data_IF_487069933552
#
_entry.id   IF_487069933552
#
_cell.length_a   1.000
_cell.length_b   1.000
_cell.length_c   1.000
_cell.angle_alpha   90.00
_cell.angle_beta   90.00
_cell.angle_gamma   90.00
#
_symmetry.space_group_name_H-M   'P 1'
#
loop_
_entity.id
_entity.type
_entity.pdbx_description
1 polymer ?
#
# COMPACT_ATOMS: atom_id res chain seq x y z
N UNK A 1 6.18 6.88 5.46
CA UNK A 1 5.76 7.29 4.46
C UNK A 1 4.62 7.75 5.26
N UNK A 2 4.51 9.42 5.33
CA UNK A 2 3.21 9.88 5.57
C UNK A 2 1.69 9.28 4.87
N UNK A 3 0.68 9.22 5.45
CA UNK A 3 -0.76 8.66 4.35
C UNK A 3 -0.78 9.51 3.01
N UNK A 4 -0.69 10.99 3.06
CA UNK A 4 -1.25 11.28 1.96
C UNK A 4 -0.15 10.97 0.63
N UNK A 5 0.95 10.84 1.52
CA UNK A 5 2.45 10.08 0.15
C UNK A 5 2.22 9.25 -0.34
N UNK A 6 1.66 8.38 0.64
CA UNK A 6 1.36 6.76 0.00
C UNK A 6 -0.01 6.23 -0.83
N UNK A 7 -0.40 7.56 -1.06
CA UNK A 7 -1.88 7.30 -1.66
C UNK A 7 -1.32 7.79 -3.38
N UNK A 8 -0.71 8.98 -3.37
CA UNK A 8 -0.14 9.67 -3.97
C UNK A 8 1.03 8.32 -4.67
N UNK A 9 1.55 7.20 -4.22
CA UNK A 9 2.71 6.41 -4.44
C UNK A 9 1.82 5.03 -4.80
N UNK A 10 0.83 4.96 -4.40
CA UNK A 10 -0.26 4.01 -4.90
C UNK A 10 -1.15 4.36 -6.17
N UNK A 11 -1.03 6.07 -6.78
CA UNK A 11 -1.75 5.99 -7.76
C UNK A 11 -2.82 6.70 -7.29
N UNK A 12 -3.00 7.45 -6.34
CA UNK A 12 -3.78 8.36 -6.02
C UNK A 12 -5.22 7.62 -5.48
N UNK A 13 -5.00 6.86 -4.87
CA UNK A 13 -6.10 5.75 -4.07
C UNK A 13 -6.86 6.52 -3.06
N UNK A 14 -8.22 5.73 -2.78
CA UNK A 14 -8.88 7.09 -1.76
C UNK A 14 -8.36 6.35 -0.63
N UNK A 15 -8.99 7.01 0.52
CA UNK A 15 -8.42 6.62 2.24
C UNK A 15 -9.42 5.64 2.32
N UNK A 16 -10.66 5.40 1.77
CA UNK A 16 -11.31 4.04 2.13
C UNK A 16 -10.50 2.68 2.04
N UNK A 17 -9.80 2.84 0.70
CA UNK A 17 -9.02 1.27 -0.13
C UNK A 17 -7.74 1.33 1.00
N UNK A 18 -7.32 2.51 1.24
CA UNK A 18 -5.81 2.57 1.90
C UNK A 18 -6.05 1.91 3.57
N UNK A 19 -7.38 2.17 3.91
CA UNK A 19 -7.37 1.48 5.33
C UNK A 19 -7.91 0.46 5.35
N UNK A 20 -8.39 0.26 4.20
CA UNK A 20 -8.67 -1.70 3.72
C UNK A 20 -7.65 -2.88 3.72
N UNK A 21 -6.43 -1.83 2.86
CA UNK A 21 -5.51 -2.42 3.10
C UNK A 21 -4.56 -2.55 3.83
N UNK A 22 -4.43 -1.65 5.10
CA UNK A 22 -4.38 -1.88 6.55
C UNK A 22 -4.81 -3.04 7.48
N UNK A 23 -6.11 -3.22 7.60
CA UNK A 23 -7.43 -3.91 7.88
C UNK A 23 -7.31 -5.13 7.03
N UNK A 24 -6.40 -5.95 5.84
CA UNK A 24 -6.33 -7.01 5.10
C UNK A 24 -5.06 -6.97 5.64
N UNK A 25 -3.86 -6.48 6.19
CA UNK A 25 -2.46 -7.11 6.77
C UNK A 25 -1.37 -6.64 5.70
N UNK A 26 -2.38 -5.63 4.03
CA UNK A 26 -1.66 -5.49 3.07
C UNK A 26 -0.32 -5.03 3.13
N UNK A 27 -0.77 -3.54 4.03
CA UNK A 27 0.07 -2.14 4.23
C UNK A 27 0.30 -2.11 6.02
N UNK A 28 1.02 -1.96 5.94
CA UNK A 28 2.06 -1.66 7.69
C UNK A 28 1.92 -0.23 8.28
N UNK A 29 0.36 -0.08 8.68
CA UNK A 29 0.57 1.24 9.91
C UNK A 29 1.22 1.49 10.40
N UNK A 30 2.15 2.29 10.77
CA UNK A 30 2.88 3.16 12.21
C UNK A 30 2.49 4.25 12.60
N UNK A 31 1.99 4.25 14.11
CA UNK A 31 2.32 5.82 14.41
C UNK A 31 3.44 6.65 14.67
N UNK A 32 3.35 7.27 14.90
CA UNK A 32 4.78 8.27 14.92
C UNK A 32 3.63 10.25 15.89
N UNK A 33 3.86 9.20 17.09
CA UNK A 33 3.05 10.89 17.60
C UNK A 33 1.58 10.56 17.08
N UNK A 34 0.89 11.64 16.51
CA UNK A 34 -0.36 11.86 16.74
C UNK A 34 -0.59 11.90 15.22
N UNK A 35 0.54 11.21 14.20
CA UNK A 35 0.27 11.00 12.81
C UNK A 35 0.58 9.35 12.58
N UNK A 36 -0.07 8.96 11.31
CA UNK A 36 -0.12 7.66 11.12
C UNK A 36 0.94 7.89 9.86
N UNK A 37 2.00 6.51 9.98
CA UNK A 37 2.89 6.53 8.33
C UNK A 37 2.44 5.41 8.47
N UNK A 38 2.86 4.67 6.74
CA UNK A 38 2.85 3.87 6.20
C UNK A 38 4.70 3.26 5.95
N UNK A 39 4.56 2.44 6.28
CA UNK A 39 6.34 1.46 6.18
C UNK A 39 6.85 1.48 4.36
N UNK A 40 7.50 1.68 3.94
CA UNK A 40 7.89 1.59 2.55
C UNK A 40 8.20 0.35 2.19
N UNK A 41 8.92 -0.38 2.89
CA UNK A 41 8.80 -1.53 2.85
C UNK A 41 7.58 -2.35 2.52
N UNK A 42 6.59 -2.54 3.44
CA UNK A 42 4.91 -3.00 2.71
C UNK A 42 4.48 -2.29 1.92
N UNK A 43 4.75 -1.35 1.27
CA UNK A 43 4.24 -0.61 -0.09
C UNK A 43 4.85 -1.01 -1.28
N UNK A 44 6.43 -1.66 -1.08
CA UNK A 44 6.87 -1.74 -2.18
C UNK A 44 6.65 -3.58 -2.00
N UNK A 45 6.40 -4.01 -1.13
CA UNK A 45 5.81 -5.66 -0.93
C UNK A 45 4.64 -5.96 -1.55
N UNK A 46 3.95 -5.25 -1.70
CA UNK A 46 2.23 -4.88 -1.95
C UNK A 46 2.79 -4.53 -3.59
N UNK A 47 3.21 -3.81 -3.90
CA UNK A 47 3.06 -3.19 -5.55
C UNK A 47 4.11 -4.30 -6.14
N UNK A 48 5.23 -5.45 -5.41
CA UNK A 48 5.63 -6.37 -6.46
C UNK A 48 4.97 -7.66 -6.54
N UNK A 49 3.60 -7.90 -5.54
CA UNK A 49 2.53 -8.75 -5.54
C UNK A 49 1.85 -8.45 -6.87
N UNK A 50 1.48 -7.06 -6.62
CA UNK A 50 0.88 -6.70 -8.03
C UNK A 50 1.21 -7.12 -9.22
N UNK A 51 2.19 -6.66 -9.63
CA UNK A 51 3.18 -7.26 -10.39
C UNK A 51 3.07 -8.40 -10.82
N UNK A 52 3.83 -9.43 -9.89
CA UNK A 52 3.65 -10.29 -10.18
C UNK A 52 2.18 -11.09 -10.66
N UNK A 53 1.51 -10.76 -9.75
CA UNK A 53 0.22 -11.60 -10.14
C UNK A 53 -0.65 -10.68 -11.33
N UNK A 54 -0.09 -9.58 -12.04
CA UNK A 54 -0.41 -9.00 -13.90
C UNK A 54 0.21 -9.92 -14.73
N UNK A 55 1.92 -10.39 -14.06
CA UNK A 55 2.65 -11.14 -15.17
C UNK A 55 1.72 -12.31 -15.37
N UNK A 56 1.80 -12.96 -14.05
CA UNK A 56 1.01 -14.33 -14.17
C UNK A 56 0.05 -14.69 -15.31
N UNK A 57 -1.07 -13.53 -15.88
CA UNK A 57 -2.25 -13.13 -16.46
C UNK A 57 -1.87 -13.44 -17.88
N UNK A 58 -0.87 -12.73 -17.96
CA UNK A 58 0.07 -12.13 -19.60
C UNK A 58 0.24 -14.01 -19.60
N UNK A 59 0.87 -14.52 -18.97
CA UNK A 59 1.42 -15.75 -19.28
C UNK A 59 0.63 -16.93 -19.57
N UNK A 60 -0.79 -17.05 -19.63
CA UNK A 60 -1.77 -17.52 -19.41
C UNK A 60 -2.94 -17.15 -20.22
#
# INVERSE_FOLDING_TARGET
MPIPEAQAYLGGIGLTKLYELFKQGELTKINIGRRGFVTLESLQAYVERLKSAAQQRENH
#
